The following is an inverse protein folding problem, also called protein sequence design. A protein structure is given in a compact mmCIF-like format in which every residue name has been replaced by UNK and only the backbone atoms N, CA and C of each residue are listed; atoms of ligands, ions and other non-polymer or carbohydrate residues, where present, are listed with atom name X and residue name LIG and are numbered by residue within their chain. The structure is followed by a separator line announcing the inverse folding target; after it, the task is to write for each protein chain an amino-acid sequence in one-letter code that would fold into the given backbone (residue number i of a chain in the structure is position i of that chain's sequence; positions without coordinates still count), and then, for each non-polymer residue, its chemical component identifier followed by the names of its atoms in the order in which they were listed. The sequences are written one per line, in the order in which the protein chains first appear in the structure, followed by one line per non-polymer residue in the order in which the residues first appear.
data_IF_760293424838
#
_entry.id   IF_760293424838
#
_cell.length_a   1.000
_cell.length_b   1.000
_cell.length_c   1.000
_cell.angle_alpha   90.00
_cell.angle_beta   90.00
_cell.angle_gamma   90.00
#
_symmetry.space_group_name_H-M   'P 1'
#
loop_
_entity.id
_entity.type
_entity.pdbx_description
1 polymer ?
#
# COMPACT_ATOMS: atom_id res chain seq x y z
N UNK A 1 -11.87 -1.39 34.88
CA UNK A 1 -12.51 -2.54 33.98
C UNK A 1 -11.07 -2.15 33.03
N UNK A 2 -10.16 -3.88 32.48
CA UNK A 2 -9.00 -4.17 31.93
C UNK A 2 -9.42 -4.04 30.92
N UNK A 3 -9.68 -3.41 29.49
CA UNK A 3 -10.47 -3.37 28.02
C UNK A 3 -8.92 -4.17 27.62
N UNK A 4 -7.91 -4.41 27.83
CA UNK A 4 -6.88 -5.16 27.21
C UNK A 4 -7.21 -6.54 27.16
N UNK A 5 -7.76 -7.04 27.66
CA UNK A 5 -7.97 -8.59 27.26
C UNK A 5 -9.51 -8.33 26.41
N UNK A 6 -9.89 -7.96 25.64
CA UNK A 6 -10.52 -8.03 24.59
C UNK A 6 -10.33 -7.73 22.99
N UNK A 7 -8.88 -7.33 23.08
CA UNK A 7 -8.36 -6.54 21.71
C UNK A 7 -8.09 -7.88 21.10
N UNK A 8 -8.54 -7.89 19.66
CA UNK A 8 -8.07 -8.60 18.73
C UNK A 8 -7.64 -8.36 17.65
N UNK A 9 -5.70 -8.24 17.34
CA UNK A 9 -5.07 -7.47 16.50
C UNK A 9 -5.34 -8.48 15.20
N UNK A 10 -5.57 -7.60 13.97
CA UNK A 10 -5.99 -8.16 12.86
C UNK A 10 -5.20 -7.40 12.12
N UNK A 11 -4.12 -8.65 10.90
CA UNK A 11 -3.74 -7.31 10.08
C UNK A 11 -4.39 -8.18 8.52
N UNK A 12 -4.89 -6.80 7.89
CA UNK A 12 -5.81 -7.03 6.46
C UNK A 12 -3.84 -7.11 5.69
N UNK A 13 -3.95 -7.45 4.76
CA UNK A 13 -3.21 -7.68 3.68
C UNK A 13 -3.91 -7.57 2.18
N UNK A 14 -3.35 -6.70 1.82
CA UNK A 14 -4.00 -6.72 0.52
C UNK A 14 -3.97 -7.64 -0.66
N UNK A 15 -5.07 -8.73 -1.25
CA UNK A 15 -5.20 -9.82 -2.06
C UNK A 15 -4.59 -9.65 -3.45
N UNK A 16 -3.25 -9.34 -3.83
CA UNK A 16 -2.95 -8.91 -5.15
C UNK A 16 -2.84 -10.46 -5.64
N UNK A 17 -2.84 -10.08 -7.19
CA UNK A 17 -2.86 -11.54 -8.06
C UNK A 17 -1.35 -11.54 -8.06
N UNK A 18 -0.67 -12.98 -8.76
CA UNK A 18 0.39 -13.32 -8.84
C UNK A 18 1.60 -12.47 -9.87
N UNK A 19 0.46 -11.97 -10.74
CA UNK A 19 1.05 -10.76 -11.61
C UNK A 19 1.59 -9.54 -11.20
N UNK A 20 0.99 -9.20 -10.27
CA UNK A 20 1.03 -7.49 -9.18
C UNK A 20 1.52 -8.18 -8.09
N UNK A 21 1.87 -8.99 -7.90
CA UNK A 21 2.62 -9.68 -6.35
C UNK A 21 3.94 -8.45 -6.47
N UNK A 22 4.83 -8.21 -7.30
CA UNK A 22 5.91 -7.09 -7.48
C UNK A 22 5.33 -5.74 -7.28
N UNK A 23 4.47 -5.30 -7.43
CA UNK A 23 4.18 -3.99 -7.04
C UNK A 23 4.31 -3.67 -5.20
N UNK A 24 3.94 -4.97 -4.65
CA UNK A 24 3.80 -4.89 -3.20
C UNK A 24 5.52 -4.93 -2.42
N UNK A 25 6.50 -5.66 -3.48
CA UNK A 25 8.03 -5.69 -3.19
C UNK A 25 8.17 -3.90 -3.80
N UNK A 26 7.40 -3.68 -4.67
CA UNK A 26 7.91 -2.17 -4.48
C UNK A 26 7.84 -0.96 -3.61
N UNK A 27 6.36 -1.23 -3.33
CA UNK A 27 5.49 -0.51 -1.97
C UNK A 27 6.18 -0.41 -0.62
N UNK A 28 6.73 -1.42 -0.49
CA UNK A 28 7.61 -1.71 0.26
C UNK A 28 8.97 -1.48 0.58
N UNK A 29 9.65 -0.69 -0.40
CA UNK A 29 10.70 -0.55 -0.73
C UNK A 29 11.25 0.92 -0.68
N UNK A 30 11.73 1.69 0.24
CA UNK A 30 12.00 3.38 0.73
C UNK A 30 12.39 3.96 -0.59
N UNK A 31 13.05 2.95 -2.00
CA UNK A 31 13.93 3.86 -2.90
C UNK A 31 12.23 4.20 -4.36
N UNK A 32 11.27 3.80 -3.81
CA UNK A 32 10.41 4.15 -4.53
C UNK A 32 9.94 6.05 -4.42
N UNK A 33 10.09 6.35 -2.94
CA UNK A 33 9.81 7.59 -2.66
C UNK A 33 11.10 9.11 -3.10
N UNK A 34 12.09 8.27 -3.73
CA UNK A 34 13.00 9.30 -3.85
C UNK A 34 12.94 9.35 -5.73
N UNK A 35 12.62 8.38 -6.69
CA UNK A 35 12.95 7.70 -7.13
C UNK A 35 11.73 8.02 -8.33
N UNK A 36 11.75 9.27 -9.25
CA UNK A 36 10.57 9.67 -10.12
C UNK A 36 9.48 8.61 -10.79
N UNK A 37 10.43 7.44 -10.94
CA UNK A 37 9.58 6.62 -11.72
C UNK A 37 9.20 5.63 -11.18
N UNK A 38 9.79 5.62 -9.50
CA UNK A 38 8.71 4.85 -8.50
C UNK A 38 7.50 5.73 -8.29
N UNK A 39 7.90 6.94 -7.85
CA UNK A 39 6.56 7.89 -7.71
C UNK A 39 5.55 7.35 -9.32
N UNK A 40 6.20 7.62 -10.27
CA UNK A 40 5.31 7.47 -11.54
C UNK A 40 4.46 6.58 -11.39
N UNK A 41 4.86 5.30 -11.22
CA UNK A 41 4.26 3.76 -11.31
C UNK A 41 2.99 4.10 -10.67
N UNK A 42 3.28 4.18 -9.12
CA UNK A 42 1.69 4.55 -8.85
C UNK A 42 1.01 5.14 -8.87
N UNK A 43 0.95 6.64 -9.35
CA UNK A 43 0.39 7.58 -9.84
C UNK A 43 -0.11 7.19 -10.74
N UNK A 44 0.58 6.33 -11.90
CA UNK A 44 0.22 5.84 -13.60
C UNK A 44 -1.04 4.62 -13.00
N UNK A 45 -1.00 4.02 -11.67
CA UNK A 45 -2.34 3.03 -11.79
C UNK A 45 -3.37 3.18 -11.15
N UNK A 46 -3.27 4.25 -10.86
CA UNK A 46 -4.49 5.44 -10.38
C UNK A 46 -4.24 6.93 -9.63
N UNK A 47 -4.46 7.93 -10.71
CA UNK A 47 -4.21 9.10 -9.72
C UNK A 47 -4.96 9.45 -8.67
N UNK A 48 -6.22 9.18 -8.68
CA UNK A 48 -6.99 9.92 -7.44
C UNK A 48 -6.63 8.65 -6.29
N UNK A 49 -6.79 7.54 -6.40
CA UNK A 49 -6.15 6.82 -5.84
C UNK A 49 -4.71 7.36 -4.91
N UNK A 50 -3.78 7.48 -5.73
CA UNK A 50 -2.66 7.91 -5.44
C UNK A 50 -2.72 8.88 -4.65
N UNK A 51 -3.99 10.14 -4.98
CA UNK A 51 -4.44 11.31 -4.32
C UNK A 51 -4.70 10.94 -2.54
N UNK A 52 -5.99 10.50 -2.48
CA UNK A 52 -6.42 10.04 -1.59
C UNK A 52 -5.86 9.54 -0.85
N UNK A 53 -4.91 8.27 -1.27
CA UNK A 53 -4.13 7.27 -0.26
C UNK A 53 -2.78 8.47 0.51
N UNK A 54 -2.96 9.67 0.00
CA UNK A 54 -2.00 10.57 0.47
C UNK A 54 -0.27 9.91 0.07
N UNK A 55 -0.44 9.54 -1.38
CA UNK A 55 0.96 8.92 -1.64
C UNK A 55 1.37 7.92 -0.80
N UNK A 56 0.69 6.67 -0.27
CA UNK A 56 0.70 5.32 0.50
C UNK A 56 1.01 4.42 -1.28
N UNK A 57 1.63 3.91 -1.07
CA UNK A 57 1.29 2.65 -2.19
C UNK A 57 0.90 1.38 -1.28
N UNK A 58 1.66 1.23 -0.18
CA UNK A 58 0.80 0.06 0.54
C UNK A 58 -0.51 0.46 0.62
N UNK A 59 -1.07 1.32 1.12
CA UNK A 59 -2.37 1.87 1.36
C UNK A 59 -2.97 1.43 0.33
N UNK A 60 -2.73 2.38 -1.07
CA UNK A 60 -3.42 2.08 -2.07
C UNK A 60 -3.40 0.53 -2.97
N UNK A 61 -2.63 -0.25 -2.74
CA UNK A 61 -2.60 -1.96 -3.26
C UNK A 61 -3.50 -2.39 -2.32
N UNK A 62 -4.13 -1.78 -0.84
CA UNK A 62 -5.22 -2.40 -0.08
C UNK A 62 -6.61 -1.76 -0.37
N UNK A 63 -6.76 -1.25 -1.26
CA UNK A 63 -8.19 -0.25 -1.88
C UNK A 63 -8.08 -1.12 -3.16
N UNK A 64 -6.98 -1.04 -3.99
CA UNK A 64 -7.06 -1.97 -5.63
C UNK A 64 -7.94 -3.11 -5.55
#
# INVERSE_FOLDING_TARGET
MDFTKMLHKFTVVPSLTEELAALQRVAYNLWWSWEPDGINLFRRLDADLWKSTRHNPVEMLGIL
#
